data_IF_442286560392
#
_entry.id   IF_442286560392
#
_cell.length_a   1.000
_cell.length_b   1.000
_cell.length_c   1.000
_cell.angle_alpha   90.00
_cell.angle_beta   90.00
_cell.angle_gamma   90.00
#
_symmetry.space_group_name_H-M   'P 1'
#
loop_
_entity.id
_entity.type
_entity.pdbx_description
1 polymer ?
#
# COMPACT_ATOMS: atom_id res chain seq x y z
N UNK A 1 -1.47 -13.39 17.86
CA UNK A 1 -0.07 -12.81 17.21
C UNK A 1 -0.03 -13.33 15.67
N UNK A 2 -0.25 -13.23 14.64
CA UNK A 2 -0.13 -14.01 13.41
C UNK A 2 1.12 -14.64 13.34
N UNK A 3 1.44 -16.27 12.83
CA UNK A 3 2.91 -16.63 12.90
C UNK A 3 3.51 -15.91 11.57
N UNK A 4 4.67 -15.51 11.88
CA UNK A 4 5.49 -14.64 10.94
C UNK A 4 5.73 -16.02 9.53
N UNK A 5 5.33 -16.69 9.56
CA UNK A 5 5.39 -17.68 8.02
C UNK A 5 4.49 -17.71 7.68
N UNK A 6 3.42 -16.81 7.75
CA UNK A 6 1.80 -16.22 7.19
C UNK A 6 1.91 -15.26 5.98
N UNK A 7 3.00 -14.54 6.02
CA UNK A 7 2.75 -13.09 5.84
C UNK A 7 3.61 -13.30 4.29
N UNK A 8 2.70 -12.77 3.32
CA UNK A 8 2.75 -12.72 1.84
C UNK A 8 4.03 -12.27 1.66
N UNK A 9 5.24 -12.96 0.71
CA UNK A 9 6.34 -12.43 0.19
C UNK A 9 6.49 -11.02 -0.51
N UNK A 10 5.34 -11.14 -1.55
CA UNK A 10 5.31 -9.68 -2.14
C UNK A 10 4.04 -9.60 -2.24
N UNK A 11 3.51 -8.33 -2.98
CA UNK A 11 2.19 -7.50 -3.35
C UNK A 11 2.32 -7.15 -4.68
N UNK A 12 1.16 -6.74 -5.15
CA UNK A 12 1.17 -5.66 -6.09
C UNK A 12 0.41 -4.31 -5.48
N UNK A 13 1.06 -3.57 -5.71
CA UNK A 13 0.47 -1.93 -4.99
C UNK A 13 0.23 -1.21 -6.35
N UNK A 14 -0.91 -0.82 -6.41
CA UNK A 14 -1.67 -0.02 -6.99
C UNK A 14 -1.40 2.04 -6.47
N UNK A 15 -0.71 2.70 -6.90
CA UNK A 15 -0.96 4.31 -6.37
C UNK A 15 -1.54 4.92 -7.64
N UNK A 16 -3.00 5.29 -6.36
CA UNK A 16 -4.02 6.22 -7.08
C UNK A 16 -4.33 7.34 -6.67
N UNK A 17 -4.93 8.49 -7.86
CA UNK A 17 -5.56 9.23 -7.34
C UNK A 17 -7.10 9.11 -6.41
N UNK A 18 -7.12 9.51 -4.85
CA UNK A 18 -8.49 9.56 -4.89
C UNK A 18 -9.05 10.42 -5.32
N UNK A 19 -10.81 10.36 -5.66
CA UNK A 19 -11.14 11.25 -6.21
C UNK A 19 -13.20 10.92 -5.35
N UNK A 20 -13.89 11.54 -5.82
CA UNK A 20 -15.19 11.77 -5.10
C UNK A 20 -16.22 11.20 -6.18
N UNK A 21 -17.16 10.42 -6.20
CA UNK A 21 -18.38 10.26 -7.21
C UNK A 21 -19.62 11.70 -6.83
N UNK A 22 -20.17 11.47 -7.81
CA UNK A 22 -21.20 12.41 -7.94
C UNK A 22 -22.01 13.20 -6.51
N UNK A 23 -22.00 11.88 -5.55
CA UNK A 23 -22.37 12.17 -4.39
C UNK A 23 -21.52 12.60 -3.29
N UNK A 24 -20.39 13.04 -3.52
CA UNK A 24 -19.42 13.35 -2.68
C UNK A 24 -18.38 11.84 -1.77
N UNK A 25 -18.89 10.54 -2.07
CA UNK A 25 -17.86 9.38 -1.48
C UNK A 25 -16.44 9.58 -2.57
N UNK A 26 -15.79 9.29 -1.41
CA UNK A 26 -14.22 8.71 -1.82
C UNK A 26 -14.16 7.19 -2.74
N UNK A 27 -13.82 7.44 -4.21
CA UNK A 27 -13.43 6.55 -5.23
C UNK A 27 -12.15 6.86 -5.49
N UNK A 28 -11.73 5.90 -6.02
CA UNK A 28 -10.05 5.34 -6.69
C UNK A 28 -9.93 5.31 -8.08
N UNK A 29 -9.57 6.71 -8.63
CA UNK A 29 -9.40 6.55 -10.21
C UNK A 29 -8.02 5.74 -10.46
N UNK A 30 -7.71 5.80 -11.76
CA UNK A 30 -6.76 5.04 -12.57
C UNK A 30 -5.77 4.80 -11.80
N UNK A 31 -5.16 3.36 -11.99
CA UNK A 31 -3.30 3.68 -11.44
C UNK A 31 -2.96 4.45 -12.39
N UNK A 32 -1.83 5.49 -11.52
CA UNK A 32 -0.48 5.99 -12.18
C UNK A 32 0.35 5.56 -12.06
N UNK A 33 0.62 4.49 -10.49
CA UNK A 33 1.66 3.20 -11.06
C UNK A 33 1.45 2.12 -10.15
N UNK A 34 1.75 1.33 -10.87
CA UNK A 34 1.49 -0.24 -10.69
C UNK A 34 2.94 -0.79 -10.16
N UNK A 35 3.16 -1.19 -8.87
CA UNK A 35 4.57 -1.33 -8.46
C UNK A 35 4.29 -2.86 -7.63
N UNK A 36 5.24 -3.60 -8.00
CA UNK A 36 5.61 -4.98 -7.25
C UNK A 36 6.29 -4.57 -5.67
N UNK A 37 5.90 -4.66 -4.40
CA UNK A 37 6.75 -4.55 -3.21
C UNK A 37 7.10 -6.19 -2.53
N UNK A 38 8.23 -6.25 -2.24
CA UNK A 38 8.56 -7.19 -1.89
C UNK A 38 8.73 -6.91 0.36
N UNK A 39 8.55 -8.49 0.93
CA UNK A 39 8.63 -7.90 2.22
C UNK A 39 10.53 -7.70 3.03
N UNK A 40 10.64 -6.80 3.47
CA UNK A 40 11.75 -6.48 4.01
C UNK A 40 12.30 -7.46 5.24
N UNK A 41 11.21 -7.93 5.77
CA UNK A 41 11.24 -8.56 7.26
C UNK A 41 11.17 -7.91 7.69
N UNK A 42 11.90 -6.46 7.97
CA UNK A 42 11.39 -5.63 9.36
C UNK A 42 9.60 -5.26 9.37
N UNK A 43 9.60 -4.64 10.94
CA UNK A 43 8.09 -4.11 11.16
C UNK A 43 8.36 -2.48 10.54
N UNK A 44 7.15 -1.97 10.15
CA UNK A 44 7.33 -0.66 9.94
C UNK A 44 6.89 0.20 10.81
N UNK A 45 7.12 1.96 10.68
CA UNK A 45 6.62 2.69 11.58
C UNK A 45 5.25 2.39 12.05
N UNK A 46 3.95 1.93 11.01
CA UNK A 46 2.81 1.76 12.06
C UNK A 46 2.59 0.79 12.38
N UNK A 47 3.67 -0.29 12.94
CA UNK A 47 3.71 -2.03 13.43
C UNK A 47 3.08 -2.67 12.31
N UNK A 48 2.92 -2.22 11.32
CA UNK A 48 2.87 -3.84 10.24
C UNK A 48 4.10 -4.00 9.78
N UNK A 49 4.08 -5.14 8.99
CA UNK A 49 5.03 -5.36 8.41
C UNK A 49 5.29 -4.85 7.34
N UNK A 50 6.88 -4.36 6.88
CA UNK A 50 7.20 -3.48 5.65
C UNK A 50 7.38 -3.95 4.40
N UNK A 51 7.28 -3.61 3.14
CA UNK A 51 7.32 -3.78 1.89
C UNK A 51 8.24 -2.80 1.24
N UNK A 52 9.15 -3.31 0.31
CA UNK A 52 9.61 -2.12 -0.67
C UNK A 52 9.75 -2.62 -2.28
N UNK A 53 9.36 -1.79 -2.88
CA UNK A 53 9.95 -1.91 -4.49
C UNK A 53 9.86 -0.70 -5.35
N UNK A 54 10.93 -0.39 -6.36
CA UNK A 54 10.44 0.42 -7.16
C UNK A 54 10.31 2.15 -6.69
N UNK A 55 11.18 2.51 -5.85
CA UNK A 55 10.61 3.28 -4.69
C UNK A 55 9.69 3.67 -4.11
N UNK A 56 8.66 2.48 -4.32
CA UNK A 56 7.35 2.67 -2.97
C UNK A 56 8.02 1.99 -1.73
N UNK A 57 7.52 2.46 -0.59
CA UNK A 57 7.56 1.99 0.57
C UNK A 57 6.31 1.69 0.96
N UNK A 58 5.45 0.74 1.32
CA UNK A 58 4.55 0.40 1.96
C UNK A 58 4.58 -0.40 3.45
N UNK A 59 3.56 -0.34 4.23
CA UNK A 59 2.87 -0.87 5.25
C UNK A 59 1.79 -1.62 5.12
N UNK A 60 1.42 -2.97 5.37
CA UNK A 60 0.40 -3.71 4.80
C UNK A 60 0.07 -4.39 6.25
N UNK A 61 -0.88 -4.44 6.60
CA UNK A 61 -1.70 -5.53 7.33
C UNK A 61 -1.94 -6.92 6.49
N UNK A 62 -1.08 -7.95 6.49
CA UNK A 62 -1.42 -9.23 5.82
C UNK A 62 -2.95 -10.03 6.00
N UNK A 63 -3.51 -9.48 6.93
CA UNK A 63 -4.94 -10.14 7.14
C UNK A 63 -6.22 -9.29 6.13
N UNK A 64 -5.94 -7.88 6.32
CA UNK A 64 -7.26 -7.03 5.50
C UNK A 64 -6.47 -6.94 4.04
N UNK A 65 -5.34 -6.91 3.73
CA UNK A 65 -4.79 -6.14 2.60
C UNK A 65 -4.45 -5.01 2.48
N UNK A 66 -4.86 -3.97 3.54
CA UNK A 66 -5.20 -2.53 4.19
C UNK A 66 -3.64 -1.72 4.09
N UNK A 67 -3.29 -0.76 3.53
CA UNK A 67 -2.22 -0.20 3.38
C UNK A 67 -2.43 0.56 4.72
N UNK A 68 -1.54 0.75 5.60
CA UNK A 68 -1.22 1.62 6.89
C UNK A 68 -0.35 2.31 6.76
N UNK A 69 0.71 2.79 6.04
CA UNK A 69 1.87 3.80 5.53
C UNK A 69 2.02 3.56 3.83
N UNK A 70 2.32 4.70 3.67
CA UNK A 70 2.63 4.65 2.60
C UNK A 70 3.99 5.78 2.39
N UNK A 71 4.98 5.94 1.29
CA UNK A 71 5.98 6.71 0.34
C UNK A 71 5.87 6.47 -0.86
N UNK A 72 6.59 7.29 -1.45
CA UNK A 72 6.93 7.31 -2.76
C UNK A 72 7.75 7.79 -3.24
N UNK A 73 9.28 7.70 -3.55
CA UNK A 73 10.23 7.97 -3.66
C UNK A 73 11.21 8.95 -2.23
N UNK A 74 10.40 8.18 -1.27
CA UNK A 74 11.05 8.72 -0.04
C UNK A 74 10.26 9.75 0.69
N UNK A 75 9.36 10.11 -0.27
CA UNK A 75 8.27 11.09 0.21
C UNK A 75 6.99 10.84 0.73
N UNK A 76 6.17 11.57 1.63
CA UNK A 76 4.92 10.97 2.00
C UNK A 76 3.66 11.30 0.71
N UNK A 77 2.72 10.09 0.56
CA UNK A 77 1.89 10.17 -0.19
C UNK A 77 1.33 11.80 -0.62
N UNK A 78 0.82 12.20 -1.51
CA UNK A 78 0.46 13.58 -2.26
C UNK A 78 -0.72 13.46 -1.49
N UNK A 79 -1.54 14.56 -1.11
CA UNK A 79 -2.90 14.82 -0.35
C UNK A 79 -3.83 14.42 -1.63
N UNK A 80 -4.85 13.99 -1.52
CA UNK A 80 -5.64 13.45 -2.92
C UNK A 80 -5.52 12.37 -3.72
N UNK A 81 -4.48 11.12 -3.24
CA UNK A 81 -3.68 9.66 -3.49
C UNK A 81 -4.00 9.03 -2.40
N UNK A 82 -4.13 8.01 -2.89
CA UNK A 82 -4.06 6.36 -2.27
C UNK A 82 -3.27 5.63 -2.97
N UNK A 83 -2.57 4.48 -1.55
CA UNK A 83 -2.27 3.17 -2.51
C UNK A 83 -3.30 2.10 -1.91
N UNK A 84 -3.09 1.23 -2.80
CA UNK A 84 -4.37 -0.17 -2.33
C UNK A 84 -3.49 -1.26 -2.75
N UNK A 85 -3.76 -2.23 -2.15
CA UNK A 85 -3.59 -4.00 -2.66
C UNK A 85 -4.10 -4.11 -3.64
N UNK A 86 -3.57 -4.24 -5.16
CA UNK A 86 -4.30 -4.95 -6.23
C UNK A 86 -4.90 -6.22 -5.49
N UNK A 87 -6.44 -6.45 -6.00
CA UNK A 87 -6.82 -7.35 -6.17
C UNK A 87 -6.83 -8.83 -6.86
N UNK A 88 -6.60 -10.23 -6.43
CA UNK A 88 -6.16 -10.97 -6.73
C UNK A 88 -6.84 -11.57 -8.32
#
# INVERSE_FOLDING_TARGET
MSDPSDVPARYTVLVKPQLADKDGHPVHGNPLRVVAVEATGSSGESGYPRFEGEGVQVEIDPLTRSVEAVTVDGEELPYGWVAEVAAD
#
